data_IF_026177312176
#
_entry.id   IF_026177312176
#
_cell.length_a   1.000
_cell.length_b   1.000
_cell.length_c   1.000
_cell.angle_alpha   90.00
_cell.angle_beta   90.00
_cell.angle_gamma   90.00
#
_symmetry.space_group_name_H-M   'P 1'
#
loop_
_entity.id
_entity.type
_entity.pdbx_description
1 polymer ?
#
# COMPACT_ATOMS: atom_id res chain seq x y z
N UNK A 1 1.55 -8.58 -10.42
CA UNK A 1 1.30 -7.38 -9.83
C UNK A 1 2.75 -6.83 -9.83
N UNK A 2 2.89 -5.48 -10.40
CA UNK A 2 4.11 -4.77 -10.00
C UNK A 2 4.19 -4.24 -8.80
N UNK A 3 5.96 -4.61 -9.21
CA UNK A 3 6.75 -3.79 -8.02
C UNK A 3 8.01 -3.58 -8.11
N UNK A 4 8.69 -1.98 -8.05
CA UNK A 4 10.13 -2.14 -8.54
C UNK A 4 11.53 -2.68 -7.73
N UNK A 5 10.88 -3.63 -6.78
CA UNK A 5 11.90 -4.23 -5.63
C UNK A 5 11.81 -3.63 -4.73
N UNK A 6 10.99 -3.29 -3.97
CA UNK A 6 10.14 -2.33 -2.78
C UNK A 6 9.22 -3.39 -1.80
N UNK A 7 9.42 -3.56 -0.04
CA UNK A 7 9.03 -4.06 0.67
C UNK A 7 7.20 -4.27 0.33
N UNK A 8 6.25 -5.00 0.48
CA UNK A 8 4.62 -4.79 0.52
C UNK A 8 4.56 -5.29 1.69
N UNK A 9 3.22 -4.83 2.20
CA UNK A 9 2.42 -4.95 3.24
C UNK A 9 1.31 -5.33 3.24
N UNK A 10 0.88 -6.82 3.36
CA UNK A 10 -0.69 -7.61 3.20
C UNK A 10 -0.97 -7.82 4.82
N UNK A 11 -2.78 -7.23 4.71
CA UNK A 11 -3.43 -7.79 5.74
C UNK A 11 -5.00 -8.22 4.62
N UNK A 12 -5.03 -9.09 5.91
CA UNK A 12 -6.45 -10.16 5.99
C UNK A 12 -7.36 -9.62 6.70
N UNK A 13 -8.56 -9.09 6.29
CA UNK A 13 -10.02 -8.69 7.10
C UNK A 13 -10.52 -9.26 7.66
N UNK A 14 -11.59 -9.02 8.22
CA UNK A 14 -12.56 -10.18 8.92
C UNK A 14 -13.31 -10.36 8.11
N UNK A 15 -13.91 -9.83 6.94
CA UNK A 15 -14.70 -10.37 5.74
C UNK A 15 -14.30 -11.24 4.69
N UNK A 16 -12.69 -11.40 4.99
CA UNK A 16 -12.01 -12.06 4.04
C UNK A 16 -11.03 -11.66 2.60
N UNK A 17 -11.33 -10.48 3.02
CA UNK A 17 -10.83 -9.46 1.47
C UNK A 17 -9.26 -8.96 2.36
N UNK A 18 -8.46 -9.11 1.18
CA UNK A 18 -6.88 -8.65 0.93
C UNK A 18 -6.58 -7.62 0.80
N UNK A 19 -6.05 -6.72 1.77
CA UNK A 19 -5.35 -5.33 2.08
C UNK A 19 -4.23 -5.48 1.27
N UNK A 20 -3.57 -4.58 0.35
CA UNK A 20 -2.07 -4.51 0.19
C UNK A 20 -1.68 -3.27 -0.18
N UNK A 21 -0.47 -2.62 0.31
CA UNK A 21 0.08 -1.72 0.72
C UNK A 21 1.61 -1.47 -0.02
N UNK A 22 1.74 -1.56 -1.45
CA UNK A 22 2.76 -1.39 -1.92
C UNK A 22 3.21 -0.47 -3.43
N UNK A 23 4.20 0.19 -4.17
CA UNK A 23 4.29 0.34 -5.08
C UNK A 23 4.10 -0.37 -6.24
N UNK A 24 3.12 0.31 -7.22
CA UNK A 24 2.38 -0.78 -8.19
C UNK A 24 3.29 0.04 -10.07
N UNK A 25 4.78 -0.35 -9.31
CA UNK A 25 5.83 0.42 -10.56
C UNK A 25 6.50 -0.77 -11.52
N UNK A 26 5.82 -1.38 -12.35
CA UNK A 26 7.02 -2.63 -13.15
C UNK A 26 8.62 -1.89 -13.29
N UNK A 27 8.61 -0.47 -12.88
CA UNK A 27 10.35 -0.40 -13.42
C UNK A 27 10.85 -0.80 -12.40
N UNK A 28 11.94 -1.45 -12.14
CA UNK A 28 13.09 -1.13 -11.13
C UNK A 28 13.39 0.18 -10.52
N UNK A 29 13.74 0.40 -9.11
CA UNK A 29 14.36 1.36 -8.86
C UNK A 29 13.35 2.44 -8.77
N UNK A 30 11.80 2.44 -9.18
CA UNK A 30 10.84 3.69 -9.39
C UNK A 30 10.05 2.97 -8.39
N UNK A 31 10.56 3.67 -7.32
CA UNK A 31 9.17 3.82 -5.84
C UNK A 31 8.55 4.47 -5.90
N UNK A 32 7.59 4.89 -6.82
CA UNK A 32 6.38 6.05 -6.92
C UNK A 32 5.28 5.42 -8.19
N UNK A 33 4.62 5.20 -7.56
CA UNK A 33 3.76 6.09 -6.21
C UNK A 33 3.44 4.77 -5.72
N UNK A 34 2.79 5.45 -4.38
CA UNK A 34 2.50 4.20 -2.81
C UNK A 34 1.19 3.88 -3.15
N UNK A 35 0.16 2.81 -2.96
CA UNK A 35 -0.87 2.86 -3.23
C UNK A 35 -1.11 1.74 -2.15
N UNK A 36 -3.00 1.61 -1.85
CA UNK A 36 -3.66 0.17 -1.78
C UNK A 36 -4.58 -0.12 -2.50
N UNK A 37 -3.98 -1.35 -2.35
CA UNK A 37 -5.17 -2.14 -3.22
C UNK A 37 -5.73 -3.48 -2.34
N UNK A 38 -7.42 -3.44 -2.75
CA UNK A 38 -7.93 -4.57 -2.18
C UNK A 38 -8.59 -5.67 -3.48
N UNK A 39 -8.44 -6.90 -2.75
CA UNK A 39 -8.61 -8.24 -3.49
C UNK A 39 -9.94 -9.00 -2.51
N UNK A 40 -10.88 -9.03 -3.20
CA UNK A 40 -11.95 -10.03 -2.32
C UNK A 40 -11.87 -11.45 -3.57
N UNK A 41 -10.99 -11.51 -3.89
CA UNK A 41 -10.61 -13.24 -4.55
C UNK A 41 -9.14 -13.59 -4.33
N UNK A 42 -9.46 -13.47 -3.06
CA UNK A 42 -7.69 -13.93 -2.51
C UNK A 42 -6.52 -13.98 -3.34
N UNK A 43 -6.34 -12.74 -3.53
CA UNK A 43 -5.14 -11.94 -4.62
C UNK A 43 -5.16 -12.59 -6.07
N UNK A 44 -6.43 -12.75 -6.71
CA UNK A 44 -6.58 -13.37 -8.05
C UNK A 44 -6.59 -12.43 -8.64
N UNK A 45 -7.42 -10.73 -8.76
CA UNK A 45 -7.89 -9.74 -8.78
C UNK A 45 -7.41 -8.97 -8.00
N UNK A 46 -7.32 -7.44 -8.22
CA UNK A 46 -7.41 -6.43 -7.68
C UNK A 46 -8.29 -5.15 -7.57
N UNK A 47 -9.37 -5.24 -8.10
CA UNK A 47 -10.72 -4.97 -8.06
C UNK A 47 -10.43 -3.42 -7.12
N UNK A 48 -10.72 -2.93 -6.14
CA UNK A 48 -10.42 -1.72 -5.18
C UNK A 48 -8.76 -1.32 -5.29
N UNK A 49 -8.44 0.16 -5.98
CA UNK A 49 -7.07 0.85 -5.82
C UNK A 49 -7.72 2.07 -5.76
N UNK A 50 -6.37 2.46 -4.66
CA UNK A 50 -6.20 4.20 -4.32
C UNK A 50 -4.74 4.12 -3.93
N UNK A 51 -4.17 5.07 -5.18
CA UNK A 51 -3.03 5.88 -4.99
C UNK A 51 -2.83 6.85 -3.72
N UNK A 52 -2.54 6.14 -3.05
CA UNK A 52 -1.76 7.29 -1.89
C UNK A 52 -0.98 8.63 -1.72
N UNK A 53 -0.21 8.38 -2.73
CA UNK A 53 0.85 9.50 -2.77
C UNK A 53 1.38 9.32 -4.10
N UNK A 54 1.56 10.18 -5.33
CA UNK A 54 2.65 9.84 -6.39
C UNK A 54 3.46 11.29 -6.14
N UNK A 55 3.86 12.17 -5.37
CA UNK A 55 4.32 13.32 -4.95
C UNK A 55 6.23 12.50 -5.83
N UNK A 56 6.52 13.40 -6.47
CA UNK A 56 8.00 12.80 -7.31
C UNK A 56 8.81 12.52 -5.84
N UNK A 57 9.71 11.65 -5.88
CA UNK A 57 10.71 11.36 -5.08
C UNK A 57 10.42 9.46 -4.97
N UNK A 58 11.52 8.84 -3.71
CA UNK A 58 11.19 7.23 -3.70
C UNK A 58 10.30 6.89 -1.94
N UNK A 59 10.06 6.33 -2.47
CA UNK A 59 8.58 6.22 -1.52
C UNK A 59 8.94 4.21 -1.23
N UNK A 60 9.78 4.12 -0.01
CA UNK A 60 9.78 2.86 0.44
C UNK A 60 9.72 2.41 1.93
N UNK A 61 9.69 1.22 1.64
CA UNK A 61 9.22 0.01 3.00
C UNK A 61 8.27 0.71 3.67
N UNK A 62 7.27 0.53 2.95
CA UNK A 62 5.86 0.89 3.49
C UNK A 62 5.43 -0.44 4.66
N UNK A 63 5.05 0.01 5.82
CA UNK A 63 4.57 -0.73 6.76
C UNK A 63 3.48 -0.50 7.74
N UNK A 64 2.94 -1.22 8.19
CA UNK A 64 1.32 -0.49 8.83
C UNK A 64 0.59 -1.64 9.61
N UNK A 65 -0.81 -0.83 9.65
CA UNK A 65 -1.89 -2.04 10.63
C UNK A 65 -2.96 -1.12 9.92
N UNK A 66 -4.03 -2.36 9.85
CA UNK A 66 -5.08 -2.12 9.47
C UNK A 66 -6.37 -1.54 11.31
N UNK A 67 -7.18 -0.72 10.60
CA UNK A 67 -7.71 -0.29 11.88
C UNK A 67 -8.82 -1.46 12.44
N UNK A 68 -8.80 -1.58 13.97
CA UNK A 68 -10.15 -3.07 14.20
C UNK A 68 -11.26 -2.91 13.74
N UNK A 69 -12.05 -1.22 13.22
CA UNK A 69 -13.19 -1.29 12.32
C UNK A 69 -12.82 -1.30 11.12
N UNK A 70 -11.83 -2.11 10.50
CA UNK A 70 -11.55 -2.13 9.38
C UNK A 70 -11.61 -0.82 8.01
N UNK A 71 -11.65 0.11 8.69
CA UNK A 71 -12.03 1.43 7.80
C UNK A 71 -10.83 2.28 7.49
N UNK A 72 -9.82 2.20 8.32
CA UNK A 72 -8.62 2.71 8.19
C UNK A 72 -7.61 1.68 7.81
N UNK A 73 -6.34 2.12 7.35
CA UNK A 73 -5.07 1.65 7.31
C UNK A 73 -4.15 2.78 7.75
N UNK A 74 -3.89 2.44 8.58
CA UNK A 74 -2.26 2.96 9.85
C UNK A 74 -0.86 3.04 9.03
N UNK A 75 -0.04 3.13 8.41
CA UNK A 75 1.10 2.98 7.67
C UNK A 75 1.71 3.99 7.82
N UNK A 76 3.42 3.98 7.82
CA UNK A 76 4.49 4.97 7.48
C UNK A 76 5.11 4.22 6.77
N UNK A 77 6.28 4.91 5.90
CA UNK A 77 7.11 5.06 4.62
C UNK A 77 7.98 5.50 4.63
N UNK A 78 9.22 5.17 4.47
CA UNK A 78 10.48 6.19 4.43
C UNK A 78 10.50 7.02 2.72
N UNK A 79 10.75 8.37 2.84
CA UNK A 79 10.68 8.96 1.87
C UNK A 79 12.25 9.62 2.23
N UNK A 80 12.50 9.51 0.55
CA UNK A 80 14.00 9.57 -0.20
C UNK A 80 15.23 9.03 1.18
N UNK A 81 14.63 8.15 1.95
CA UNK A 81 16.16 7.10 2.66
C UNK A 81 16.10 8.92 3.81
N UNK A 82 15.54 9.68 4.31
CA UNK A 82 15.28 10.57 5.10
C UNK A 82 14.30 10.61 6.03
N UNK A 83 12.92 11.07 5.30
CA UNK A 83 12.12 11.46 6.21
C UNK A 83 11.18 10.13 6.75
N UNK A 84 10.87 10.09 7.57
CA UNK A 84 9.32 9.19 8.39
C UNK A 84 8.46 9.55 8.07
N UNK A 85 7.33 9.21 6.77
CA UNK A 85 5.78 9.91 6.68
C UNK A 85 5.03 8.86 6.96
N UNK A 86 4.06 8.87 7.89
CA UNK A 86 2.84 8.01 8.59
C UNK A 86 2.08 8.64 8.32
N UNK A 87 0.67 7.86 7.60
CA UNK A 87 -0.61 8.27 7.08
C UNK A 87 -1.74 7.04 7.69
N UNK A 88 -2.62 7.80 7.89
CA UNK A 88 -3.72 7.20 7.96
C UNK A 88 -5.10 7.54 7.02
N UNK A 89 -5.49 6.73 5.90
CA UNK A 89 -5.89 6.38 4.67
C UNK A 89 -6.97 5.09 4.98
N UNK A 90 -8.56 5.80 4.83
CA UNK A 90 -9.61 5.16 4.69
C UNK A 90 -8.74 3.66 3.37
N UNK A 91 -9.85 2.55 4.10
CA UNK A 91 -9.48 1.34 3.24
C UNK A 91 -10.10 1.73 2.09
N UNK A 92 -10.27 1.39 0.88
CA UNK A 92 -10.66 0.92 -0.71
C UNK A 92 -12.03 0.50 0.04
N UNK A 93 -13.34 0.83 -0.52
CA UNK A 93 -14.93 0.01 -0.64
C UNK A 93 -14.75 -1.65 -1.03
#
# INVERSE_FOLDING_TARGET
>A
MPNPGTKIRLHRSSDGRIILIHNPNSTPGIRNPLAIWVSDDDTATWAHRRTITDFPGQVSYPDGVVSNDERFVHFAFDYNRHDLVAVSAETPP
#
